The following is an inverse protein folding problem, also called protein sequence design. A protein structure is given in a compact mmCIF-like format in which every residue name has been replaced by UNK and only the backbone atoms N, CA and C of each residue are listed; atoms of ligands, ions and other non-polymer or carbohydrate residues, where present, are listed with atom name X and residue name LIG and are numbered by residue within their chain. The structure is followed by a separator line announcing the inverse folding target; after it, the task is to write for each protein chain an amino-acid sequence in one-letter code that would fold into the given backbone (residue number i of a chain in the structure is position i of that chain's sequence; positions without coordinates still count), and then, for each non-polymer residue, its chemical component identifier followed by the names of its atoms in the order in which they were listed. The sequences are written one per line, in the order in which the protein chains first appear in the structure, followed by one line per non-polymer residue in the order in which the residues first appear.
data_IF_942426414649
#
_entry.id   IF_942426414649
#
_cell.length_a   1.000
_cell.length_b   1.000
_cell.length_c   1.000
_cell.angle_alpha   90.00
_cell.angle_beta   90.00
_cell.angle_gamma   90.00
#
_symmetry.space_group_name_H-M   'P 1'
#
loop_
_entity.id
_entity.type
_entity.pdbx_description
1 polymer ?
#
# COMPACT_ATOMS: atom_id res chain seq x y z
N UNK A 1 40.12 1.06 1.07
CA UNK A 1 41.07 1.72 0.84
C UNK A 1 41.57 1.87 -0.82
N UNK A 2 40.98 2.95 -1.72
CA UNK A 2 40.95 2.73 -2.93
C UNK A 2 42.38 3.83 -3.36
N UNK A 3 43.29 3.28 -4.07
CA UNK A 3 44.05 3.84 -4.65
C UNK A 3 44.60 4.82 -5.77
N UNK A 4 43.60 6.30 -6.17
CA UNK A 4 44.04 6.67 -6.92
C UNK A 4 45.32 7.31 -7.64
N UNK A 5 45.22 7.58 -8.94
CA UNK A 5 46.39 8.48 -9.65
C UNK A 5 46.13 9.91 -10.16
N UNK A 6 44.96 9.85 -10.23
CA UNK A 6 44.41 11.35 -10.42
C UNK A 6 44.44 12.10 -9.35
N UNK A 7 44.00 13.10 -9.62
CA UNK A 7 43.96 13.86 -8.33
C UNK A 7 42.38 14.51 -8.40
N UNK A 8 41.82 13.50 -8.42
CA UNK A 8 40.26 13.49 -8.49
C UNK A 8 39.56 12.02 -7.99
N UNK A 9 38.45 11.81 -7.70
CA UNK A 9 38.12 10.60 -7.52
C UNK A 9 36.65 10.94 -6.90
N UNK A 10 35.65 10.35 -8.01
CA UNK A 10 33.94 9.84 -7.36
C UNK A 10 33.63 8.94 -6.67
N UNK A 11 33.33 9.48 -5.73
CA UNK A 11 32.97 7.94 -4.84
C UNK A 11 31.23 8.04 -5.07
N UNK A 12 30.62 6.71 -4.93
CA UNK A 12 29.25 7.02 -4.56
C UNK A 12 28.90 6.21 -3.43
N UNK A 13 27.88 6.91 -2.73
CA UNK A 13 27.46 6.17 -1.69
C UNK A 13 25.98 5.96 -1.18
N UNK A 14 25.37 4.78 -0.70
CA UNK A 14 24.33 4.61 -0.75
C UNK A 14 24.08 4.38 0.95
N UNK A 15 23.97 5.77 1.28
CA UNK A 15 23.13 5.93 2.79
C UNK A 15 23.28 7.64 3.16
N UNK A 16 22.95 7.49 4.33
CA UNK A 16 23.08 8.93 4.84
C UNK A 16 23.33 9.08 6.14
N UNK A 17 23.64 10.67 6.24
CA UNK A 17 24.53 10.81 7.51
C UNK A 17 26.00 11.58 7.33
N UNK A 18 27.11 11.48 7.82
CA UNK A 18 27.91 11.78 8.36
C UNK A 18 28.97 11.61 7.58
N UNK A 19 30.01 11.38 6.00
CA UNK A 19 30.96 10.95 5.53
C UNK A 19 32.37 11.27 6.08
N UNK A 20 33.49 10.52 6.27
CA UNK A 20 34.64 10.88 6.44
C UNK A 20 35.36 10.82 5.36
N UNK A 21 36.41 11.72 5.53
CA UNK A 21 37.82 11.43 3.88
C UNK A 21 38.64 12.23 4.74
N UNK A 22 39.44 11.45 4.59
CA UNK A 22 41.29 11.83 4.47
C UNK A 22 42.08 11.24 3.28
N UNK A 23 43.30 11.83 2.90
CA UNK A 23 43.73 11.24 2.03
C UNK A 23 45.33 10.92 2.42
N UNK A 24 46.35 10.55 1.95
CA UNK A 24 47.77 10.48 2.06
C UNK A 24 48.69 9.63 0.81
N UNK A 25 49.30 10.50 0.33
CA UNK A 25 50.75 10.18 -1.00
C UNK A 25 50.84 8.21 -0.37
N UNK A 26 51.09 7.60 -1.21
CA UNK A 26 51.82 6.21 -1.24
C UNK A 26 52.63 6.48 -2.64
N UNK A 27 54.12 6.31 -1.92
CA UNK A 27 55.22 6.15 -2.76
C UNK A 27 55.82 4.83 -2.78
N UNK A 28 55.62 3.85 -2.01
CA UNK A 28 55.56 2.29 -2.10
C UNK A 28 54.88 1.28 -1.33
N UNK A 29 54.53 0.05 -1.36
CA UNK A 29 53.69 -0.86 -1.09
C UNK A 29 54.17 -0.57 0.78
N UNK A 30 54.83 0.31 1.17
CA UNK A 30 54.90 0.08 2.68
C UNK A 30 55.13 2.13 3.58
N UNK A 31 55.34 2.57 1.95
CA UNK A 31 55.61 4.10 3.02
C UNK A 31 54.81 4.95 2.20
N UNK A 32 53.84 5.40 3.16
CA UNK A 32 52.57 6.46 3.29
C UNK A 32 52.98 7.78 4.00
N UNK A 33 52.52 9.28 3.43
CA UNK A 33 52.60 10.20 4.06
C UNK A 33 51.96 10.31 5.02
N UNK A 34 51.29 10.73 6.27
CA UNK A 34 51.32 11.28 7.02
C UNK A 34 49.31 11.54 5.79
N UNK A 35 48.36 11.62 7.04
CA UNK A 35 46.79 11.51 6.26
C UNK A 35 46.84 13.04 6.43
N UNK A 36 46.09 13.75 5.20
CA UNK A 36 45.28 14.44 5.35
C UNK A 36 44.29 15.35 6.60
N UNK A 37 44.06 16.36 6.73
CA UNK A 37 43.17 16.58 7.86
C UNK A 37 42.03 15.88 7.40
N UNK A 38 41.28 15.79 8.42
CA UNK A 38 39.73 15.07 8.33
C UNK A 38 38.72 15.67 7.35
N UNK A 39 37.99 15.71 6.58
CA UNK A 39 37.09 16.56 6.00
C UNK A 39 35.95 15.72 6.07
N UNK A 40 34.49 16.19 6.22
CA UNK A 40 33.67 16.02 6.18
C UNK A 40 32.33 16.62 5.47
N UNK A 41 31.32 15.46 4.45
CA UNK A 41 30.17 16.13 4.14
C UNK A 41 28.99 15.14 4.72
N UNK A 42 28.24 15.98 5.09
CA UNK A 42 26.93 15.77 5.62
C UNK A 42 25.97 15.44 4.31
N UNK A 43 25.64 13.87 4.08
CA UNK A 43 24.85 13.39 3.07
C UNK A 43 23.30 13.70 3.59
N UNK A 44 22.96 13.93 2.53
CA UNK A 44 20.72 14.47 2.41
C UNK A 44 20.62 12.97 3.25
N UNK A 45 19.77 12.87 3.81
CA UNK A 45 19.00 12.25 4.51
C UNK A 45 17.51 11.46 3.21
N UNK A 46 17.14 10.39 3.02
CA UNK A 46 15.97 10.49 2.11
C UNK A 46 14.43 10.42 2.67
N UNK A 47 14.23 10.85 2.18
CA UNK A 47 12.89 10.99 2.38
C UNK A 47 11.93 10.03 3.01
N UNK A 48 11.19 9.73 3.67
CA UNK A 48 10.13 8.77 4.18
C UNK A 48 9.43 8.58 3.12
N UNK A 49 8.61 7.59 2.47
CA UNK A 49 7.54 6.93 1.89
C UNK A 49 6.20 6.86 2.87
N UNK A 50 5.00 7.40 3.20
CA UNK A 50 3.80 6.91 3.85
C UNK A 50 2.98 6.34 2.84
N UNK A 51 1.93 5.55 3.23
CA UNK A 51 0.93 5.09 2.22
C UNK A 51 -0.71 5.99 3.02
N UNK A 52 -1.70 6.11 2.54
CA UNK A 52 -2.99 6.20 2.77
C UNK A 52 -3.67 5.31 2.30
N UNK A 53 -5.16 4.83 2.51
CA UNK A 53 -6.10 4.33 1.85
C UNK A 53 -7.39 4.91 2.17
N UNK A 54 -7.86 4.85 0.85
CA UNK A 54 -9.30 5.71 0.62
C UNK A 54 -10.58 4.60 1.68
N UNK A 55 -9.89 3.09 2.06
CA UNK A 55 -10.54 2.56 2.64
C UNK A 55 -9.82 1.00 3.04
N UNK A 56 -9.37 0.84 4.01
CA UNK A 56 -8.86 -0.61 4.55
C UNK A 56 -9.82 -1.58 4.76
N UNK A 57 -10.63 -1.78 4.43
CA UNK A 57 -12.10 -2.65 3.96
C UNK A 57 -12.93 -1.97 3.07
N UNK A 58 -13.04 -3.16 1.95
CA UNK A 58 -14.42 -2.65 1.32
C UNK A 58 -15.26 -4.05 0.75
N UNK A 59 -16.22 -4.31 -0.01
CA UNK A 59 -16.78 -5.05 -0.02
C UNK A 59 -16.57 -5.60 -1.83
N UNK A 60 -16.99 -6.99 -1.89
CA UNK A 60 -16.64 -7.67 -3.59
C UNK A 60 -17.13 -6.42 -4.39
N UNK A 61 -16.66 -6.09 -5.46
CA UNK A 61 -17.06 -5.36 -6.55
C UNK A 61 -17.33 -4.00 -6.31
N UNK A 62 -16.50 -3.60 -5.10
CA UNK A 62 -15.97 -2.19 -4.75
C UNK A 62 -14.49 -2.28 -4.55
N UNK A 63 -13.50 -1.14 -4.63
CA UNK A 63 -12.36 -1.09 -4.85
C UNK A 63 -11.35 0.59 -3.39
N UNK A 64 -10.49 0.48 -3.45
CA UNK A 64 -9.87 0.93 -2.64
C UNK A 64 -8.44 1.54 -3.00
N UNK A 65 -8.27 2.95 -3.21
CA UNK A 65 -7.08 3.55 -3.75
C UNK A 65 -6.32 4.09 -2.31
N UNK A 66 -4.86 3.78 -2.48
CA UNK A 66 -4.00 3.38 -2.10
C UNK A 66 -2.95 4.75 -2.73
N UNK A 67 -3.01 5.68 -1.97
CA UNK A 67 -1.71 7.24 -1.96
C UNK A 67 -0.46 7.32 -1.09
N UNK A 68 0.46 7.08 -2.15
CA UNK A 68 1.65 7.23 -1.46
C UNK A 68 2.22 8.84 -1.29
N UNK A 69 2.98 9.18 -0.23
CA UNK A 69 3.35 10.66 -0.03
C UNK A 69 3.99 10.89 -1.28
N UNK A 70 3.39 12.39 -2.15
CA UNK A 70 4.54 13.02 -3.03
C UNK A 70 6.05 13.18 -2.37
N UNK A 71 6.73 13.85 -3.66
CA UNK A 71 8.43 14.38 -3.71
C UNK A 71 8.91 13.24 -4.16
N UNK A 72 8.73 12.49 -4.25
CA UNK A 72 9.64 11.24 -5.77
C UNK A 72 9.17 11.11 -6.72
N UNK A 73 10.12 11.24 -8.05
CA UNK A 73 10.08 11.28 -9.00
C UNK A 73 9.30 9.74 -10.14
N UNK A 74 9.34 8.90 -8.94
CA UNK A 74 9.06 7.73 -9.69
C UNK A 74 8.92 6.63 -8.44
N UNK A 75 7.68 5.51 -8.98
CA UNK A 75 6.55 4.97 -8.11
C UNK A 75 6.86 3.54 -8.81
N UNK A 76 6.53 2.08 -8.00
CA UNK A 76 6.69 1.13 -8.35
C UNK A 76 5.52 0.59 -7.17
N UNK A 77 4.44 -0.10 -7.44
CA UNK A 77 3.81 -0.54 -6.65
C UNK A 77 3.88 -2.44 -6.78
N UNK A 78 3.97 -2.81 -5.83
CA UNK A 78 4.09 -4.43 -5.14
C UNK A 78 3.17 -4.84 -4.02
N UNK A 79 2.83 -6.04 -4.53
CA UNK A 79 1.93 -6.99 -3.66
C UNK A 79 2.54 -8.32 -3.69
N UNK A 80 1.74 -9.10 -2.96
CA UNK A 80 2.65 -10.56 -2.34
C UNK A 80 3.00 -11.23 -3.25
N UNK A 81 3.18 -10.98 -4.57
CA UNK A 81 3.40 -11.60 -6.02
C UNK A 81 4.15 -10.72 -6.69
N UNK A 82 4.65 -9.61 -6.10
CA UNK A 82 6.03 -8.63 -6.43
C UNK A 82 5.27 -7.91 -7.04
N UNK A 83 6.30 -6.87 -7.84
CA UNK A 83 5.93 -6.15 -8.74
C UNK A 83 4.57 -5.88 -9.56
N UNK A 84 3.70 -5.04 -9.68
CA UNK A 84 2.32 -5.18 -9.99
C UNK A 84 2.91 -4.17 -11.47
N UNK A 85 2.79 -4.64 -12.42
CA UNK A 85 2.53 -4.29 -14.25
C UNK A 85 2.28 -3.00 -14.14
N UNK A 86 2.96 -2.30 -14.48
CA UNK A 86 2.42 -0.93 -14.85
C UNK A 86 1.66 0.08 -13.93
N UNK A 87 1.29 -0.48 -12.65
CA UNK A 87 1.21 0.84 -11.20
C UNK A 87 2.64 1.44 -11.12
N UNK A 88 2.88 2.31 -11.59
CA UNK A 88 3.55 3.21 -11.55
C UNK A 88 3.27 4.95 -10.92
N UNK A 89 2.38 5.23 -11.01
CA UNK A 89 1.44 6.06 -10.39
C UNK A 89 1.50 6.58 -8.95
N UNK A 90 1.67 7.98 -8.52
CA UNK A 90 1.47 8.45 -7.14
C UNK A 90 0.02 7.23 -6.53
N UNK A 91 -0.88 7.31 -7.13
CA UNK A 91 -1.81 6.33 -6.70
C UNK A 91 -1.96 5.28 -7.25
N UNK A 92 -2.35 4.16 -6.74
CA UNK A 92 -2.84 3.08 -7.10
C UNK A 92 -4.04 2.21 -6.51
N UNK A 93 -5.44 1.67 -7.24
CA UNK A 93 -6.53 1.42 -6.94
C UNK A 93 -6.22 -0.24 -7.35
N UNK A 94 -6.55 -0.84 -6.75
CA UNK A 94 -7.09 -2.38 -5.68
C UNK A 94 -8.71 -2.55 -5.39
N UNK A 95 -8.99 -3.65 -6.78
CA UNK A 95 -10.28 -4.18 -6.21
C UNK A 95 -10.09 -5.61 -5.63
N UNK A 96 -8.85 -6.18 -4.74
CA UNK A 96 -9.08 -7.16 -4.30
C UNK A 96 -7.80 -7.01 -2.92
N UNK A 97 -8.40 -7.68 -2.06
CA UNK A 97 -7.80 -7.73 -0.48
C UNK A 97 -6.30 -7.68 -0.88
N UNK A 98 -5.60 -7.82 0.21
CA UNK A 98 -3.94 -8.16 0.47
C UNK A 98 -3.09 -6.99 0.89
N UNK A 99 -1.80 -7.44 0.91
CA UNK A 99 -0.71 -6.22 1.81
C UNK A 99 0.05 -5.68 0.22
N UNK A 100 0.06 -4.00 0.27
CA UNK A 100 0.40 -3.28 -0.67
C UNK A 100 1.36 -2.51 -0.01
N UNK A 101 2.57 -2.20 -1.07
CA UNK A 101 3.84 -1.34 -0.59
C UNK A 101 4.11 -0.79 -1.83
N UNK A 102 4.93 0.72 -1.85
CA UNK A 102 5.81 1.10 -2.86
C UNK A 102 6.95 1.24 -2.57
N UNK A 103 7.94 1.24 -3.86
CA UNK A 103 8.98 1.36 -4.16
C UNK A 103 8.82 3.11 -4.58
N UNK A 104 9.64 3.95 -4.05
CA UNK A 104 9.64 5.54 -4.85
C UNK A 104 11.09 5.95 -5.03
N UNK A 105 11.45 6.34 -6.03
CA UNK A 105 12.55 6.95 -6.39
C UNK A 105 12.89 8.23 -6.52
N UNK A 106 14.03 8.79 -6.00
CA UNK A 106 14.49 10.40 -6.96
C UNK A 106 15.72 10.49 -7.62
N UNK A 107 15.66 11.59 -8.49
CA UNK A 107 16.78 11.33 -9.43
C UNK A 107 18.41 11.85 -8.41
N UNK A 108 18.32 11.90 -7.11
CA UNK A 108 19.43 12.17 -6.31
C UNK A 108 20.07 10.87 -5.53
N UNK A 109 19.30 9.71 -6.24
CA UNK A 109 19.95 8.12 -6.06
C UNK A 109 19.01 8.00 -4.80
N UNK A 110 17.93 8.44 -4.19
CA UNK A 110 17.32 7.54 -3.11
C UNK A 110 16.28 7.03 -3.53
N UNK A 111 16.53 5.62 -3.45
CA UNK A 111 15.13 4.31 -3.05
C UNK A 111 14.71 4.02 -1.68
N UNK A 112 13.36 4.31 -1.87
CA UNK A 112 12.77 3.68 -0.32
C UNK A 112 11.54 3.40 -0.48
N UNK A 113 11.45 2.07 0.42
CA UNK A 113 10.65 1.33 0.52
C UNK A 113 9.46 1.63 1.03
N UNK A 114 8.30 2.10 1.31
CA UNK A 114 7.09 1.85 2.15
C UNK A 114 6.83 0.79 3.32
N UNK A 115 6.24 0.95 4.51
CA UNK A 115 5.47 -0.24 5.16
C UNK A 115 4.45 -0.82 4.32
N UNK A 116 4.19 -1.71 4.25
CA UNK A 116 3.07 -1.93 4.00
C UNK A 116 1.77 -2.00 4.25
N UNK A 117 0.87 -1.16 4.07
CA UNK A 117 -0.68 -1.23 3.84
C UNK A 117 -1.59 -2.71 3.32
N UNK A 118 -2.40 -3.19 4.46
CA UNK A 118 -3.17 -4.20 4.13
C UNK A 118 -4.81 -4.09 3.64
N UNK A 119 -5.23 -4.36 2.92
CA UNK A 119 -6.52 -4.21 2.48
C UNK A 119 -7.28 -5.68 2.66
N UNK A 120 -8.27 -5.24 3.15
CA UNK A 120 -9.60 -6.92 3.39
C UNK A 120 -10.59 -6.18 2.81
N UNK A 121 -10.76 -7.32 1.64
CA UNK A 121 -11.99 -7.34 0.87
C UNK A 121 -13.15 -8.08 1.72
N UNK A 122 -14.11 -8.42 2.07
CA UNK A 122 -15.15 -8.09 2.44
C UNK A 122 -16.50 -9.17 1.31
N UNK A 123 -16.10 -10.35 1.29
CA UNK A 123 -17.09 -11.30 0.60
C UNK A 123 -18.30 -11.61 1.00
N UNK A 124 -19.84 -11.12 1.30
CA UNK A 124 -20.81 -11.11 1.24
C UNK A 124 -21.20 -12.62 1.00
N UNK A 125 -21.85 -13.67 1.87
CA UNK A 125 -22.34 -14.92 1.75
C UNK A 125 -23.93 -14.20 1.58
N UNK A 126 -24.29 -15.20 0.58
CA UNK A 126 -25.91 -14.91 -0.24
C UNK A 126 -26.60 -15.14 1.75
N UNK A 127 -27.64 -15.07 1.85
CA UNK A 127 -28.66 -15.44 3.01
C UNK A 127 -29.05 -16.39 3.01
N UNK A 128 -29.06 -17.76 3.36
CA UNK A 128 -29.57 -18.82 3.57
C UNK A 128 -30.51 -19.15 4.73
N UNK A 129 -31.07 -20.23 4.51
CA UNK A 129 -32.54 -20.47 5.05
C UNK A 129 -33.29 -19.06 5.10
N UNK A 130 -33.46 -19.02 4.48
CA UNK A 130 -34.98 -17.99 3.93
C UNK A 130 -36.32 -18.81 4.46
N UNK A 131 -36.98 -18.30 5.10
CA UNK A 131 -37.95 -19.27 4.89
C UNK A 131 -39.42 -17.92 5.85
N UNK A 132 -40.67 -18.40 5.08
CA UNK A 132 -41.58 -17.36 5.23
C UNK A 132 -42.75 -18.09 5.87
N UNK A 133 -42.93 -17.70 7.03
CA UNK A 133 -43.77 -18.10 8.78
C UNK A 133 -45.21 -17.56 8.79
N UNK A 134 -46.13 -18.29 9.18
CA UNK A 134 -47.36 -17.39 9.90
C UNK A 134 -48.08 -16.05 9.13
N UNK A 135 -48.21 -16.90 8.07
CA UNK A 135 -49.01 -16.22 6.93
C UNK A 135 -50.53 -16.07 7.55
N UNK A 136 -50.86 -15.13 7.27
CA UNK A 136 -52.58 -14.38 7.39
C UNK A 136 -52.31 -13.39 5.88
N UNK A 137 -54.04 -13.13 6.10
CA UNK A 137 -54.01 -12.32 4.79
C UNK A 137 -53.21 -10.72 5.07
N UNK A 138 -53.03 -10.63 5.80
CA UNK A 138 -52.31 -9.24 5.63
C UNK A 138 -50.70 -8.85 6.46
N UNK A 139 -50.12 -10.33 6.79
CA UNK A 139 -48.69 -10.28 7.44
C UNK A 139 -48.31 -11.65 6.64
N UNK A 140 -47.34 -11.56 7.15
CA UNK A 140 -46.17 -13.02 7.00
C UNK A 140 -44.80 -12.84 8.29
N UNK A 141 -44.49 -13.72 8.71
CA UNK A 141 -42.91 -13.61 9.04
C UNK A 141 -41.87 -13.93 8.38
N UNK A 142 -41.04 -13.42 8.15
CA UNK A 142 -40.06 -13.55 7.19
C UNK A 142 -38.75 -13.99 8.17
N UNK A 143 -38.18 -14.91 8.06
CA UNK A 143 -36.83 -15.33 8.89
C UNK A 143 -35.77 -16.00 7.69
N UNK A 144 -34.59 -15.38 7.92
CA UNK A 144 -33.45 -16.33 7.43
C UNK A 144 -32.12 -15.98 8.37
N UNK A 145 -31.13 -16.90 7.80
CA UNK A 145 -29.71 -17.22 8.91
C UNK A 145 -29.29 -15.69 8.40
N UNK A 146 -28.69 -15.13 9.34
CA UNK A 146 -27.45 -14.13 9.18
C UNK A 146 -26.25 -14.72 8.97
N UNK A 147 -25.83 -13.88 7.56
CA UNK A 147 -24.18 -14.13 7.13
C UNK A 147 -22.78 -13.90 8.13
N UNK A 148 -23.58 -12.78 9.05
CA UNK A 148 -22.62 -12.33 9.84
C UNK A 148 -23.35 -11.13 10.95
N UNK A 149 -22.82 -11.28 12.10
CA UNK A 149 -23.95 -10.49 13.53
C UNK A 149 -24.00 -8.88 12.69
N UNK A 150 -22.58 -8.53 12.08
CA UNK A 150 -23.11 -6.96 11.60
C UNK A 150 -23.44 -6.55 10.09
N UNK A 151 -24.09 -7.61 9.69
CA UNK A 151 -24.44 -7.68 8.30
C UNK A 151 -25.77 -6.60 8.38
N UNK A 152 -25.76 -5.95 6.93
CA UNK A 152 -27.38 -5.25 7.41
C UNK A 152 -28.07 -5.79 6.08
N UNK A 153 -29.40 -5.84 6.18
CA UNK A 153 -29.93 -6.67 4.86
C UNK A 153 -30.75 -5.50 4.67
N UNK A 154 -30.86 -5.77 3.34
CA UNK A 154 -31.86 -4.88 2.42
C UNK A 154 -33.15 -5.64 2.18
N UNK A 155 -34.66 -5.87 2.43
CA UNK A 155 -35.70 -6.43 2.16
C UNK A 155 -36.57 -5.87 1.48
N UNK A 156 -36.81 -6.46 0.37
CA UNK A 156 -37.76 -6.11 -0.66
C UNK A 156 -38.72 -7.17 -1.03
N UNK A 157 -40.21 -6.54 -1.11
CA UNK A 157 -41.39 -7.18 -1.51
C UNK A 157 -41.53 -6.70 -3.06
N UNK A 158 -42.38 -8.04 -3.57
CA UNK A 158 -43.25 -7.94 -4.82
C UNK A 158 -44.71 -8.55 -5.10
N UNK A 159 -45.58 -8.15 -5.37
CA UNK A 159 -46.43 -8.18 -5.62
C UNK A 159 -47.13 -8.57 -7.10
N UNK A 160 -46.25 -8.65 -7.53
CA UNK A 160 -46.71 -8.69 -9.29
C UNK A 160 -45.92 -10.14 -9.80
N UNK A 161 -45.31 -10.61 -8.87
CA UNK A 161 -44.25 -11.88 -9.44
C UNK A 161 -43.39 -11.61 -10.06
N UNK A 162 -42.86 -10.48 -9.02
CA UNK A 162 -41.19 -10.46 -9.61
C UNK A 162 -40.86 -9.08 -10.64
N UNK A 163 -41.94 -8.47 -10.77
CA UNK A 163 -41.88 -7.40 -12.40
C UNK A 163 -41.64 -6.21 -11.68
N UNK A 164 -42.16 -5.91 -10.20
CA UNK A 164 -41.63 -4.24 -9.52
C UNK A 164 -41.41 -5.11 -8.22
N UNK A 165 -40.49 -3.85 -7.54
CA UNK A 165 -40.17 -4.47 -6.40
C UNK A 165 -40.25 -3.34 -5.23
N UNK A 166 -40.71 -3.45 -4.62
CA UNK A 166 -40.42 -2.40 -2.71
C UNK A 166 -40.24 -2.51 -2.07
N UNK A 167 -38.84 -1.49 -1.93
CA UNK A 167 -38.04 -2.06 -0.53
C UNK A 167 -38.51 -1.69 0.96
N UNK A 168 -38.57 -2.53 1.56
CA UNK A 168 -38.61 -2.60 2.79
C UNK A 168 -37.53 -1.53 4.11
N UNK A 169 -37.42 -0.89 4.89
CA UNK A 169 -36.42 -0.18 5.73
C UNK A 169 -35.48 -1.45 6.11
N UNK A 170 -34.40 -1.07 5.90
CA UNK A 170 -33.12 -2.03 6.05
C UNK A 170 -33.28 -1.98 7.21
N UNK A 171 -32.68 -3.70 7.71
CA UNK A 171 -32.63 -4.27 9.18
C UNK A 171 -31.43 -4.90 9.27
N UNK A 172 -31.31 -3.79 10.59
CA UNK A 172 -29.76 -5.05 11.14
C UNK A 172 -30.34 -6.00 12.28
N UNK A 173 -29.81 -6.83 11.83
CA UNK A 173 -29.49 -8.20 12.53
C UNK A 173 -28.95 -8.39 13.69
#
# INVERSE_FOLDING_TARGET
TTTVTDNFLTLSHNGNGLAYFYIRSVCSNSDFSPYSALQFIELPSCPSVNLEASSTAFCFGESSTLTASSGFDSYQWYNADGAISGATSLTYTSSVGGHFYVIAQNTDGCSITSDAISLNMINLSAVSEFEVNNITPTSAFVDWDNASPTDVYDVSISSDGGLTWTDFDSYQG
#
